data_IF_243398101745
#
_entry.id   IF_243398101745
#
_cell.length_a   1.000
_cell.length_b   1.000
_cell.length_c   1.000
_cell.angle_alpha   90.00
_cell.angle_beta   90.00
_cell.angle_gamma   90.00
#
_symmetry.space_group_name_H-M   'P 1'
#
loop_
_entity.id
_entity.type
_entity.pdbx_description
1 polymer ?
#
# COMPACT_ATOMS: atom_id res chain seq x y z
N UNK A 1 -26.14 16.55 -12.12
CA UNK A 1 -26.20 15.55 -10.72
C UNK A 1 -25.54 14.19 -11.15
N UNK A 2 -24.20 14.26 -10.78
CA UNK A 2 -23.86 13.00 -11.57
C UNK A 2 -22.39 12.52 -10.43
N UNK A 3 -22.99 11.15 -9.69
CA UNK A 3 -21.39 10.67 -9.14
C UNK A 3 -21.01 11.02 -7.65
N UNK A 4 -21.34 10.85 -6.46
CA UNK A 4 -20.58 10.55 -5.48
C UNK A 4 -20.62 9.21 -5.12
N UNK A 5 -21.49 8.22 -5.74
CA UNK A 5 -21.73 6.82 -4.94
C UNK A 5 -20.55 6.00 -6.19
N UNK A 6 -20.07 6.39 -7.36
CA UNK A 6 -19.18 5.81 -7.85
C UNK A 6 -17.78 5.44 -7.65
N UNK A 7 -17.10 6.90 -7.02
CA UNK A 7 -16.14 7.52 -6.98
C UNK A 7 -15.28 6.35 -5.38
N UNK A 8 -16.39 6.40 -4.59
CA UNK A 8 -16.09 5.63 -3.41
C UNK A 8 -16.28 3.51 -3.21
N UNK A 9 -16.84 2.94 -4.26
CA UNK A 9 -17.17 1.71 -4.78
C UNK A 9 -16.00 2.07 -5.77
N UNK A 10 -15.26 2.34 -6.58
CA UNK A 10 -14.08 2.16 -6.98
C UNK A 10 -12.66 2.14 -6.18
N UNK A 11 -12.69 2.96 -5.33
CA UNK A 11 -11.68 3.50 -4.32
C UNK A 11 -11.56 1.66 -4.02
N UNK A 12 -12.98 1.97 -2.94
CA UNK A 12 -12.93 0.54 -2.19
C UNK A 12 -12.68 -1.10 -3.05
N UNK A 13 -13.02 -1.32 -4.02
CA UNK A 13 -12.09 -2.12 -5.14
C UNK A 13 -10.85 -2.55 -5.34
N UNK A 14 -10.26 -0.97 -5.98
CA UNK A 14 -8.70 -0.77 -5.74
C UNK A 14 -8.39 -1.15 -4.76
N UNK A 15 -8.57 -0.56 -3.33
CA UNK A 15 -7.71 -1.09 -2.01
C UNK A 15 -8.26 -2.52 -1.92
N UNK A 16 -9.19 -2.84 -1.97
CA UNK A 16 -9.03 -4.81 -2.02
C UNK A 16 -8.06 -5.35 -2.78
N UNK A 17 -7.87 -4.88 -3.89
CA UNK A 17 -7.27 -5.47 -5.18
C UNK A 17 -5.99 -5.08 -4.64
N UNK A 18 -5.74 -4.20 -4.26
CA UNK A 18 -4.16 -3.90 -3.49
C UNK A 18 -3.84 -5.00 -2.69
N UNK A 19 -4.75 -5.55 -1.65
CA UNK A 19 -4.27 -5.75 -0.50
C UNK A 19 -4.67 -7.23 -1.00
N UNK A 20 -4.94 -7.60 -1.49
CA UNK A 20 -5.37 -9.45 -2.42
C UNK A 20 -3.86 -9.36 -3.06
N UNK A 21 -3.62 -8.38 -3.75
CA UNK A 21 -2.35 -8.71 -4.54
C UNK A 21 -0.56 -8.59 -3.01
N UNK A 22 -0.61 -7.54 -2.22
CA UNK A 22 0.19 -7.56 -1.25
C UNK A 22 0.14 -9.50 -0.60
N UNK A 23 -1.04 -9.60 -0.42
CA UNK A 23 -1.25 -10.96 0.31
C UNK A 23 -0.67 -12.58 -0.97
N UNK A 24 -0.97 -12.13 -1.98
CA UNK A 24 -0.65 -12.92 -2.79
C UNK A 24 0.93 -13.13 -3.52
N UNK A 25 1.84 -12.34 -2.52
CA UNK A 25 2.98 -12.19 -2.52
C UNK A 25 3.76 -13.06 -2.19
N UNK A 26 2.63 -13.90 -1.04
CA UNK A 26 3.18 -15.21 -0.18
C UNK A 26 2.34 -16.19 -0.36
N UNK A 27 1.92 -16.29 -1.65
CA UNK A 27 1.38 -17.97 -2.08
C UNK A 27 2.23 -18.70 -2.48
N UNK A 28 1.93 -19.81 -1.72
CA UNK A 28 2.85 -21.02 -2.16
C UNK A 28 3.56 -21.58 -3.37
N UNK A 29 2.60 -20.61 -4.50
CA UNK A 29 2.25 -21.23 -5.96
C UNK A 29 3.67 -20.05 -6.48
N UNK A 30 4.98 -20.34 -6.80
CA UNK A 30 5.54 -19.13 -7.13
C UNK A 30 5.19 -18.37 -8.37
N UNK A 31 3.94 -19.30 -9.57
CA UNK A 31 3.18 -18.46 -10.39
C UNK A 31 2.49 -17.09 -9.97
N UNK A 32 1.80 -17.78 -9.31
CA UNK A 32 0.86 -16.63 -8.48
C UNK A 32 1.38 -15.07 -7.74
N UNK A 33 2.54 -15.58 -6.90
CA UNK A 33 3.79 -14.82 -6.23
C UNK A 33 4.32 -13.67 -7.55
N UNK A 34 4.74 -14.32 -8.58
CA UNK A 34 5.85 -14.05 -9.98
C UNK A 34 4.36 -12.62 -10.44
N UNK A 35 3.57 -13.23 -10.40
CA UNK A 35 2.21 -12.51 -11.28
C UNK A 35 2.43 -11.44 -10.04
N UNK A 36 1.92 -11.51 -8.54
CA UNK A 36 1.48 -10.65 -8.11
C UNK A 36 2.77 -9.29 -7.89
N UNK A 37 4.24 -9.72 -7.79
CA UNK A 37 5.07 -9.05 -7.62
C UNK A 37 5.14 -8.04 -9.04
N UNK A 38 5.09 -8.81 -10.33
CA UNK A 38 4.88 -8.36 -11.58
C UNK A 38 3.70 -6.83 -11.79
N UNK A 39 2.72 -7.27 -11.11
CA UNK A 39 1.69 -6.22 -10.91
C UNK A 39 1.91 -4.79 -9.88
N UNK A 40 2.91 -5.60 -8.74
CA UNK A 40 2.76 -4.49 -7.69
C UNK A 40 4.06 -3.24 -8.42
N UNK A 41 4.87 -4.27 -9.38
CA UNK A 41 6.26 -3.50 -9.77
C UNK A 41 5.57 -2.66 -11.22
N UNK A 42 4.75 -2.88 -11.63
CA UNK A 42 3.74 -2.13 -13.11
C UNK A 42 3.38 -0.97 -12.20
N UNK A 43 2.72 -0.99 -11.16
CA UNK A 43 1.96 -0.55 -10.75
C UNK A 43 2.89 0.68 -10.03
N UNK A 44 3.89 0.54 -9.47
CA UNK A 44 4.82 1.07 -8.95
C UNK A 44 5.78 2.29 -10.20
N UNK A 45 5.70 1.58 -11.19
CA UNK A 45 6.52 2.25 -12.28
C UNK A 45 5.56 2.87 -13.11
N UNK A 46 4.20 2.59 -13.02
CA UNK A 46 3.41 3.81 -13.63
C UNK A 46 3.18 4.91 -12.77
N UNK A 47 2.55 4.51 -11.55
CA UNK A 47 2.59 5.80 -11.06
C UNK A 47 2.58 5.89 -9.79
N UNK A 48 4.47 6.01 -9.36
CA UNK A 48 4.94 5.64 -7.75
C UNK A 48 4.66 6.64 -6.66
N UNK A 49 3.83 7.55 -7.61
CA UNK A 49 2.85 8.43 -5.99
C UNK A 49 1.45 7.94 -5.32
N UNK A 50 0.58 7.38 -6.88
CA UNK A 50 -0.05 6.41 -6.17
C UNK A 50 0.28 5.73 -5.99
N UNK A 51 1.14 4.47 -6.12
CA UNK A 51 1.41 3.86 -5.62
C UNK A 51 1.62 3.80 -3.88
N UNK A 52 2.45 4.41 -3.75
CA UNK A 52 2.97 4.93 -2.43
C UNK A 52 1.50 5.48 -1.73
N UNK A 53 0.60 6.54 -2.08
CA UNK A 53 -0.69 6.38 -1.71
C UNK A 53 -1.24 5.00 -1.17
N UNK A 54 -1.40 4.21 -2.25
CA UNK A 54 -2.21 3.21 -2.23
C UNK A 54 -1.71 2.40 -1.34
N UNK A 55 -0.40 2.07 -1.36
CA UNK A 55 0.03 1.09 -0.12
C UNK A 55 0.02 2.06 1.43
N UNK A 56 -0.22 3.35 1.55
CA UNK A 56 -0.81 4.31 2.89
C UNK A 56 -1.72 3.95 3.01
N UNK A 57 -3.12 4.02 2.20
CA UNK A 57 -4.19 3.32 2.27
C UNK A 57 -4.23 2.24 2.96
N UNK A 58 -4.17 1.27 2.22
CA UNK A 58 -3.71 -0.02 3.05
C UNK A 58 -3.98 -0.30 4.64
N UNK A 59 -2.49 0.54 4.69
CA UNK A 59 -1.98 0.52 6.51
C UNK A 59 -3.27 1.38 7.21
N UNK A 60 -3.88 2.57 6.98
CA UNK A 60 -4.88 2.96 7.40
C UNK A 60 -6.57 2.40 7.38
N UNK A 61 -6.96 1.39 6.33
CA UNK A 61 -7.70 0.57 6.42
C UNK A 61 -8.40 -0.40 7.70
N UNK A 62 -9.70 -0.06 7.82
CA UNK A 62 -9.99 -0.30 9.20
C UNK A 62 -10.36 -2.04 8.01
N UNK A 63 -10.47 -2.72 10.01
CA UNK A 63 -10.09 -4.56 9.67
C UNK A 63 -11.81 -4.30 9.67
N UNK A 64 -12.02 -5.53 8.96
CA UNK A 64 -13.66 -6.34 8.96
C UNK A 64 -13.72 -6.98 10.18
N UNK A 65 -14.91 -6.93 10.75
CA UNK A 65 -15.79 -7.20 11.44
C UNK A 65 -15.71 -9.28 11.86
N UNK A 66 -15.20 -9.61 10.13
CA UNK A 66 -15.23 -11.00 10.00
C UNK A 66 -13.47 -11.64 10.39
N UNK A 67 -13.25 -12.24 11.41
CA UNK A 67 -12.67 -12.60 12.13
C UNK A 67 -11.39 -13.52 11.01
N UNK A 68 -11.83 -14.06 9.82
CA UNK A 68 -11.53 -14.76 9.02
C UNK A 68 -10.48 -13.78 8.08
N UNK A 69 -11.09 -12.38 7.99
CA UNK A 69 -11.08 -11.64 7.13
C UNK A 69 -10.01 -10.51 7.40
N UNK A 70 -10.03 -10.48 8.83
CA UNK A 70 -8.89 -9.88 9.84
C UNK A 70 -7.75 -10.25 9.52
N UNK A 71 -7.43 -11.51 9.50
CA UNK A 71 -5.87 -11.79 9.57
C UNK A 71 -4.97 -11.81 8.23
N UNK A 72 -5.89 -11.70 7.45
CA UNK A 72 -5.86 -11.81 6.00
C UNK A 72 -5.50 -9.86 5.58
N UNK A 73 -6.23 -9.59 6.25
CA UNK A 73 -5.97 -7.77 6.50
C UNK A 73 -4.77 -6.77 7.10
N UNK A 74 -4.62 -8.08 8.40
CA UNK A 74 -3.49 -7.68 9.11
C UNK A 74 -1.84 -8.10 8.08
N UNK A 75 -1.95 -9.16 7.89
CA UNK A 75 -0.80 -9.80 6.75
C UNK A 75 -0.71 -8.49 5.53
N UNK A 76 -1.68 -8.03 5.15
CA UNK A 76 -1.60 -7.32 3.46
C UNK A 76 -1.38 -5.61 4.53
N UNK A 77 -1.22 -5.20 5.46
CA UNK A 77 -0.89 -4.38 6.36
C UNK A 77 0.36 -4.32 6.42
N UNK A 78 0.71 -5.66 7.04
CA UNK A 78 2.24 -5.56 7.28
C UNK A 78 3.19 -5.76 5.99
N UNK A 79 2.98 -6.43 4.39
CA UNK A 79 3.48 -7.01 3.75
C UNK A 79 3.34 -5.14 3.16
N UNK A 80 2.27 -4.32 3.38
CA UNK A 80 1.89 -2.66 2.45
C UNK A 80 3.21 -1.91 3.18
N UNK A 81 3.57 -2.42 4.79
CA UNK A 81 4.00 -1.34 5.55
C UNK A 81 5.84 -1.88 4.78
N UNK A 82 6.41 -2.60 5.20
CA UNK A 82 7.55 -3.69 4.16
C UNK A 82 7.64 -2.95 3.33
N UNK A 83 6.75 -3.27 2.25
CA UNK A 83 6.94 -2.75 0.89
C UNK A 83 6.71 -0.78 0.26
N UNK A 84 6.30 -0.44 1.69
CA UNK A 84 6.36 1.19 1.45
C UNK A 84 8.11 1.65 1.81
N UNK A 85 8.57 0.96 3.18
CA UNK A 85 9.55 0.89 3.17
C UNK A 85 10.26 1.26 2.64
N UNK A 86 10.42 -0.40 1.96
CA UNK A 86 11.61 -0.41 0.83
C UNK A 86 11.51 0.40 -0.53
N UNK A 87 10.48 1.00 -0.47
CA UNK A 87 10.34 2.21 -1.81
C UNK A 87 11.07 3.33 -1.61
N UNK A 88 11.09 3.78 -0.71
CA UNK A 88 11.65 5.02 0.53
C UNK A 88 13.13 5.00 0.74
N UNK A 89 13.49 3.56 0.83
CA UNK A 89 14.88 3.19 2.20
C UNK A 89 15.05 1.66 1.16
N UNK A 90 16.54 1.65 1.31
CA UNK A 90 16.67 0.45 0.99
C UNK A 90 18.32 0.11 2.09
N UNK A 91 18.82 -1.48 2.31
CA UNK A 91 19.94 -1.56 3.07
C UNK A 91 21.22 -1.00 2.48
N UNK A 92 21.10 -1.22 0.88
CA UNK A 92 22.31 -0.84 -0.02
C UNK A 92 22.45 0.58 -0.26
N UNK A 93 23.40 1.42 -0.26
CA UNK A 93 23.60 2.68 -0.31
C UNK A 93 22.89 3.30 -1.08
N UNK A 94 23.38 2.59 -2.52
CA UNK A 94 23.82 3.09 -3.93
C UNK A 94 21.67 2.67 -3.97
N UNK A 95 21.47 1.96 -3.72
CA UNK A 95 19.56 1.56 -3.76
C UNK A 95 19.20 2.62 -3.14
N UNK A 96 19.71 3.28 -1.40
CA UNK A 96 18.98 3.96 -0.92
C UNK A 96 18.88 5.13 -1.59
N UNK A 97 20.18 5.72 -1.78
CA UNK A 97 20.04 6.70 -2.54
C UNK A 97 19.14 7.35 -3.23
N UNK A 98 18.87 6.14 -4.56
CA UNK A 98 18.27 6.35 -5.88
C UNK A 98 16.50 6.16 -5.00
N UNK A 99 16.04 5.44 -4.19
CA UNK A 99 15.41 5.62 -3.33
C UNK A 99 14.75 6.87 -2.66
N UNK A 100 15.88 7.72 -2.20
CA UNK A 100 15.47 8.87 -1.17
C UNK A 100 15.03 9.62 -2.72
N UNK A 101 15.58 9.37 -3.71
CA UNK A 101 15.94 10.47 -4.90
C UNK A 101 14.39 10.35 -5.19
N UNK A 102 13.93 9.10 -5.74
CA UNK A 102 12.63 8.65 -6.08
C UNK A 102 11.56 9.64 -4.89
N UNK A 103 11.87 9.52 -3.97
CA UNK A 103 10.69 9.93 -2.70
C UNK A 103 10.63 11.18 -2.52
N UNK A 104 12.07 12.06 -3.29
CA UNK A 104 12.23 13.31 -2.97
C UNK A 104 11.17 13.94 -4.06
N UNK A 105 11.26 13.66 -5.69
CA UNK A 105 10.65 13.77 -6.87
C UNK A 105 8.85 13.96 -6.47
N UNK A 106 8.70 12.88 -5.86
CA UNK A 106 7.01 12.98 -5.43
C UNK A 106 6.37 14.39 -4.92
N UNK A 107 5.35 14.83 -5.32
CA UNK A 107 4.51 15.85 -5.23
C UNK A 107 4.52 16.34 -3.66
N UNK A 108 4.76 17.45 -3.05
CA UNK A 108 4.55 17.67 -1.64
C UNK A 108 3.25 17.29 -1.16
N UNK A 109 2.36 18.09 -1.96
CA UNK A 109 1.01 17.44 -1.48
C UNK A 109 0.81 16.03 -1.53
N UNK A 110 1.21 14.94 -2.04
CA UNK A 110 0.64 13.16 -2.12
C UNK A 110 1.92 13.15 -0.94
N UNK A 111 2.92 13.91 -0.64
CA UNK A 111 3.47 13.47 0.80
C UNK A 111 3.01 13.96 2.00
N UNK A 112 2.28 14.92 2.11
CA UNK A 112 1.50 15.72 3.27
C UNK A 112 -0.02 14.76 3.20
N UNK A 113 -0.45 13.88 2.53
CA UNK A 113 -1.60 13.37 2.01
C UNK A 113 -1.10 11.77 2.62
N UNK A 114 0.27 11.14 2.39
CA UNK A 114 0.50 10.05 3.10
C UNK A 114 1.06 9.56 4.50
N UNK A 115 1.49 11.52 4.47
CA UNK A 115 1.68 11.76 6.14
C UNK A 115 1.04 11.82 6.97
N UNK A 116 -0.35 12.25 6.88
CA UNK A 116 -1.43 12.02 7.36
C UNK A 116 -2.25 10.93 7.31
N UNK A 117 -2.76 10.49 6.60
CA UNK A 117 -2.79 8.74 6.77
C UNK A 117 -1.70 7.76 7.58
N UNK A 118 -0.39 7.81 7.30
CA UNK A 118 0.82 7.21 8.15
C UNK A 118 0.41 7.57 9.78
N UNK A 119 0.40 9.04 9.89
CA UNK A 119 0.00 9.19 11.40
C UNK A 119 -1.38 8.68 12.19
N UNK A 120 -2.91 8.64 11.22
CA UNK A 120 -3.87 8.16 11.22
C UNK A 120 -3.66 6.36 11.85
N UNK A 121 -2.56 5.67 11.17
CA UNK A 121 -2.57 4.17 11.49
C UNK A 121 -1.67 4.08 11.93
N UNK A 122 -1.25 4.65 13.17
CA UNK A 122 -0.74 4.74 14.42
C UNK A 122 -1.20 4.69 15.28
N UNK A 123 -1.81 5.98 15.27
CA UNK A 123 -3.34 6.38 16.56
C UNK A 123 -4.43 5.16 16.93
N UNK A 124 -4.55 4.55 15.77
CA UNK A 124 -5.37 3.25 15.70
C UNK A 124 -4.69 1.94 16.65
N UNK A 125 -3.39 1.57 16.70
CA UNK A 125 -2.69 1.12 17.79
C UNK A 125 -3.03 0.75 18.86
N UNK A 126 -4.09 1.94 19.41
CA UNK A 126 -4.01 2.48 20.86
C UNK A 126 -5.45 2.35 21.41
N UNK A 127 -6.49 1.31 20.93
CA UNK A 127 -7.64 0.32 21.37
C UNK A 127 -7.51 -0.91 21.70
N UNK A 128 -7.16 -0.90 22.32
CA UNK A 128 -7.14 -2.73 23.36
C UNK A 128 -8.40 -2.52 24.45
#
# INVERSE_FOLDING_TARGET
MATAGQTDEGDRASLQLMQQLLVSTLDPRQQVREQAEQQLVGARDGDFSLFLISLARVLDAQLSADPLQVQEQLLAKQIAAVTFKNCISAKDVVLDSAAADKWRAVAEAAKQAMRLQLLAAIKTEHIQ
#
